data_IF_829148196994
#
_entry.id   IF_829148196994
#
_cell.length_a   1.000
_cell.length_b   1.000
_cell.length_c   1.000
_cell.angle_alpha   90.00
_cell.angle_beta   90.00
_cell.angle_gamma   90.00
#
_symmetry.space_group_name_H-M   'P 1'
#
loop_
_entity.id
_entity.type
_entity.pdbx_description
1 polymer ?
#
# COMPACT_ATOMS: atom_id res chain seq x y z
N UNK A 1 3.47 -19.02 0.67
CA UNK A 1 3.26 -18.78 2.02
C UNK A 1 2.08 -19.33 2.62
N UNK A 2 1.61 -20.15 3.83
CA UNK A 2 0.55 -21.29 4.02
C UNK A 2 -0.96 -20.02 4.23
N UNK A 3 -1.68 -21.01 4.45
CA UNK A 3 -3.34 -20.35 4.72
C UNK A 3 -3.05 -19.08 5.54
N UNK A 4 -2.51 -19.51 6.41
CA UNK A 4 -2.38 -18.35 7.88
C UNK A 4 -2.00 -17.49 7.67
N UNK A 5 -0.39 -17.33 6.96
CA UNK A 5 0.28 -16.22 6.55
C UNK A 5 -0.69 -15.28 5.15
N UNK A 6 -1.51 -15.98 4.58
CA UNK A 6 -1.84 -15.67 3.37
C UNK A 6 -3.04 -14.55 4.21
N UNK A 7 -3.79 -15.07 5.22
CA UNK A 7 -4.32 -14.15 5.50
C UNK A 7 -4.12 -13.23 6.42
N UNK A 8 -2.82 -13.55 7.57
CA UNK A 8 -2.12 -12.09 7.94
C UNK A 8 -2.10 -11.39 7.07
N UNK A 9 -0.89 -11.32 6.35
CA UNK A 9 -1.03 -10.32 4.96
C UNK A 9 -1.87 -9.71 4.37
N UNK A 10 -2.90 -10.81 4.28
CA UNK A 10 -4.21 -9.95 3.19
C UNK A 10 -4.66 -9.24 4.77
N UNK A 11 -4.50 -8.87 5.77
CA UNK A 11 -5.57 -8.56 6.59
C UNK A 11 -5.12 -7.15 6.66
N UNK A 12 -3.55 -7.02 6.72
CA UNK A 12 -3.00 -6.23 6.83
C UNK A 12 -2.43 -5.06 5.79
N UNK A 13 -2.54 -6.02 4.48
CA UNK A 13 -2.82 -4.81 3.04
C UNK A 13 -4.04 -4.47 3.10
N UNK A 14 -4.80 -4.94 3.24
CA UNK A 14 -6.61 -4.07 3.01
C UNK A 14 -6.25 -3.33 4.49
N UNK A 15 -6.20 -3.38 5.53
CA UNK A 15 -6.29 -2.20 6.75
C UNK A 15 -5.08 -1.12 5.79
N UNK A 16 -4.19 -1.15 5.60
CA UNK A 16 -2.89 -0.34 5.17
C UNK A 16 -3.57 0.13 3.97
N UNK A 17 -4.26 -0.32 3.11
CA UNK A 17 -4.80 0.46 1.86
C UNK A 17 -6.02 1.16 1.87
N UNK A 18 -7.40 1.14 3.27
CA UNK A 18 -8.02 1.92 3.63
C UNK A 18 -7.55 2.82 4.19
N UNK A 19 -5.85 2.88 4.90
CA UNK A 19 -5.35 3.71 5.85
C UNK A 19 -5.02 5.00 4.56
N UNK A 20 -4.74 4.77 3.70
CA UNK A 20 -3.87 5.28 2.83
C UNK A 20 -5.25 6.15 1.91
N UNK A 21 -6.52 5.47 1.70
CA UNK A 21 -7.66 6.04 1.35
C UNK A 21 -8.18 7.19 2.03
N UNK A 22 -8.10 7.01 3.05
CA UNK A 22 -8.68 7.81 4.23
C UNK A 22 -7.93 8.84 4.57
N UNK A 23 -6.52 8.42 4.60
CA UNK A 23 -5.26 9.77 4.50
C UNK A 23 -5.24 10.36 3.09
N UNK A 24 -6.03 10.27 2.36
CA UNK A 24 -5.64 10.34 0.55
C UNK A 24 -4.02 10.48 0.07
N UNK A 25 -3.47 9.35 0.61
CA UNK A 25 -2.14 9.09 -0.18
C UNK A 25 -1.86 8.10 -0.84
N UNK A 26 -0.99 8.27 -2.11
CA UNK A 26 -0.79 7.03 -3.06
C UNK A 26 -0.17 6.49 -2.67
N UNK A 27 1.20 6.64 -1.60
CA UNK A 27 2.09 5.65 -1.15
C UNK A 27 2.70 5.94 0.09
N UNK A 28 3.11 4.80 0.22
CA UNK A 28 3.70 4.86 1.83
C UNK A 28 5.02 3.76 1.72
N UNK A 29 6.20 4.49 2.35
CA UNK A 29 7.73 3.46 2.77
C UNK A 29 7.46 3.38 4.28
N UNK A 30 7.66 1.93 4.62
CA UNK A 30 8.08 1.49 5.56
C UNK A 30 9.62 0.61 5.88
N UNK A 31 9.51 0.40 6.47
CA UNK A 31 10.75 -0.47 7.21
C UNK A 31 10.39 -1.93 7.25
N UNK A 32 11.06 -2.79 6.78
CA UNK A 32 10.79 -4.66 6.51
C UNK A 32 9.93 -4.77 7.88
N UNK A 33 11.19 -4.07 8.96
CA UNK A 33 10.89 -4.72 10.49
C UNK A 33 9.42 -4.21 10.92
N UNK A 34 8.88 -3.08 10.69
CA UNK A 34 7.85 -2.42 11.10
C UNK A 34 6.64 -3.57 10.45
N UNK A 35 7.11 -3.54 8.96
CA UNK A 35 5.92 -4.42 8.24
C UNK A 35 5.81 -5.86 8.59
N UNK A 36 7.14 -6.58 9.43
CA UNK A 36 6.92 -8.35 10.36
C UNK A 36 6.23 -7.89 11.46
N UNK A 37 6.46 -7.01 11.89
CA UNK A 37 5.39 -6.90 13.25
C UNK A 37 4.14 -6.31 13.01
N UNK A 38 3.72 -5.43 12.19
CA UNK A 38 2.03 -5.23 11.44
C UNK A 38 1.43 -6.28 11.47
N UNK A 39 2.57 -7.08 10.47
CA UNK A 39 1.69 -8.42 9.56
C UNK A 39 1.60 -9.64 10.84
N UNK A 40 2.64 -9.27 11.48
CA UNK A 40 2.73 -10.77 12.70
C UNK A 40 2.94 -11.99 12.13
N UNK A 41 3.79 -11.89 11.16
CA UNK A 41 3.89 -13.06 10.28
C UNK A 41 5.30 -14.05 10.86
N UNK A 42 4.53 -15.61 10.57
CA UNK A 42 5.75 -16.04 11.22
C UNK A 42 6.97 -16.47 10.57
N UNK A 43 7.18 -15.74 9.23
CA UNK A 43 8.54 -16.16 8.29
C UNK A 43 10.03 -15.70 9.46
N UNK A 44 10.93 -16.26 9.09
CA UNK A 44 12.15 -15.72 9.29
C UNK A 44 12.00 -14.37 9.03
N UNK A 45 13.13 -13.39 9.78
CA UNK A 45 13.65 -12.41 9.66
C UNK A 45 14.44 -11.93 8.66
N UNK A 46 15.15 -13.08 8.50
CA UNK A 46 16.20 -13.17 7.22
C UNK A 46 15.68 -13.38 5.78
N UNK A 47 14.50 -14.03 5.60
CA UNK A 47 13.45 -13.96 4.71
C UNK A 47 12.48 -13.09 3.95
N UNK A 48 12.46 -11.76 5.26
CA UNK A 48 11.70 -10.79 4.64
C UNK A 48 12.74 -9.63 4.17
N UNK A 49 13.91 -9.91 4.84
CA UNK A 49 14.80 -8.34 4.55
C UNK A 49 15.31 -9.22 2.93
N UNK A 50 15.22 -10.14 2.70
CA UNK A 50 15.78 -10.59 1.28
C UNK A 50 15.02 -10.02 0.08
N UNK A 51 16.06 -9.72 -0.68
CA UNK A 51 15.34 -9.36 -2.08
C UNK A 51 14.82 -9.88 -2.54
N UNK A 52 15.38 -11.75 -2.63
CA UNK A 52 14.58 -12.46 -3.59
C UNK A 52 12.91 -11.98 -3.15
N UNK A 53 12.68 -12.02 -1.46
CA UNK A 53 11.31 -12.36 -1.36
C UNK A 53 10.45 -11.15 -2.15
N UNK A 54 11.00 -9.89 -1.77
CA UNK A 54 10.66 -9.01 -2.42
C UNK A 54 10.40 -8.73 -3.85
N UNK A 55 10.66 -8.91 -4.74
CA UNK A 55 11.07 -9.53 -6.30
C UNK A 55 10.11 -9.87 -6.15
N UNK A 56 9.54 -11.53 -5.36
CA UNK A 56 8.26 -12.65 -5.78
C UNK A 56 7.55 -11.76 -5.34
N UNK A 57 7.09 -10.59 -4.80
CA UNK A 57 5.77 -10.01 -4.09
C UNK A 57 6.11 -8.99 -5.38
N UNK A 58 7.02 -8.46 -5.74
CA UNK A 58 6.49 -7.07 -6.65
C UNK A 58 6.44 -7.98 -8.14
N UNK A 59 7.06 -9.27 -8.48
CA UNK A 59 6.39 -9.92 -9.48
C UNK A 59 4.41 -10.67 -9.32
N UNK A 60 4.23 -10.18 -8.61
CA UNK A 60 2.63 -10.94 -8.57
C UNK A 60 2.51 -12.28 -8.36
N UNK A 61 3.63 -12.76 -7.87
CA UNK A 61 3.15 -14.65 -8.64
C UNK A 61 3.15 -15.32 -7.61
N UNK A 62 1.88 -16.14 -7.40
CA UNK A 62 1.92 -16.58 -6.06
C UNK A 62 3.07 -18.07 -6.03
N UNK A 63 3.25 -18.14 -4.53
CA UNK A 63 2.27 -18.04 -3.61
C UNK A 63 2.38 -16.59 -2.91
N UNK A 64 2.57 -15.27 -3.08
CA UNK A 64 3.43 -14.08 -2.49
C UNK A 64 2.71 -13.30 -3.33
N UNK A 65 1.43 -13.61 -3.88
CA UNK A 65 0.42 -12.61 -4.89
C UNK A 65 -0.35 -11.64 -3.78
N UNK A 66 -0.39 -12.11 -2.92
CA UNK A 66 -0.98 -11.26 -1.86
C UNK A 66 -0.97 -9.41 -1.91
N UNK A 67 -0.46 -8.69 -1.89
CA UNK A 67 0.56 -7.11 -2.03
C UNK A 67 -0.66 -6.98 -3.37
N UNK A 68 -0.43 -7.93 -4.10
CA UNK A 68 -0.96 -7.32 -5.36
C UNK A 68 -2.01 -7.64 -5.27
N UNK A 69 -2.21 -8.41 -5.30
CA UNK A 69 -3.66 -8.59 -5.25
C UNK A 69 -4.84 -7.67 -4.23
N UNK A 70 -4.55 -6.99 -3.21
CA UNK A 70 -5.14 -6.20 -2.56
C UNK A 70 -4.53 -5.05 -3.73
N UNK A 71 -3.78 -4.61 -4.27
CA UNK A 71 -4.21 -3.50 -5.28
C UNK A 71 -2.37 -2.86 -5.05
N UNK A 72 -1.00 -3.40 -4.48
CA UNK A 72 0.00 -2.32 -4.60
C UNK A 72 0.93 -3.23 -6.01
N UNK A 73 1.22 -2.02 -5.71
CA UNK A 73 2.55 -2.22 -6.21
C UNK A 73 3.87 -1.92 -5.56
N UNK A 74 4.82 -2.48 -5.69
CA UNK A 74 6.09 -2.84 -4.43
C UNK A 74 7.19 -2.32 -5.32
N UNK A 75 7.99 -1.28 -4.83
CA UNK A 75 9.26 -0.67 -5.42
C UNK A 75 10.21 -0.78 -3.99
N UNK A 76 11.38 -1.20 -4.20
CA UNK A 76 12.40 -1.10 -3.03
C UNK A 76 13.69 -0.83 -3.71
N UNK A 77 14.63 -0.10 -2.66
CA UNK A 77 16.25 0.12 -3.07
C UNK A 77 16.99 -0.81 -2.11
N UNK A 78 17.67 -1.87 -2.83
CA UNK A 78 18.38 -2.56 -2.08
C UNK A 78 19.85 -1.89 -1.42
N UNK A 79 20.02 -2.24 -0.41
CA UNK A 79 21.33 -1.38 0.50
C UNK A 79 22.66 -1.90 -0.28
N UNK A 80 22.44 -3.41 0.03
CA UNK A 80 23.33 -4.42 -0.53
C UNK A 80 23.15 -5.24 -1.41
N UNK A 81 23.39 -5.99 -2.51
CA UNK A 81 22.94 -6.94 -3.37
C UNK A 81 21.82 -7.69 -2.71
N UNK A 82 21.78 -7.95 -1.95
CA UNK A 82 20.79 -9.07 -1.48
C UNK A 82 19.82 -8.80 0.21
N UNK A 83 19.97 -7.46 0.24
CA UNK A 83 19.42 -7.13 1.47
C UNK A 83 18.09 -5.80 1.05
N UNK A 84 17.09 -5.88 1.80
CA UNK A 84 15.88 -5.05 1.52
C UNK A 84 15.72 -4.16 2.92
N UNK A 85 15.57 -2.80 3.44
CA UNK A 85 15.32 -2.37 4.65
C UNK A 85 14.14 -1.71 4.70
N UNK A 86 14.11 -0.87 3.28
CA UNK A 86 12.65 -0.48 3.25
C UNK A 86 11.35 -0.83 2.16
N UNK A 87 10.58 -0.64 2.02
CA UNK A 87 9.58 -1.02 0.74
C UNK A 87 8.48 -0.13 1.00
N UNK A 88 8.90 0.49 -0.48
CA UNK A 88 7.46 1.41 -1.20
C UNK A 88 5.91 0.65 -1.54
N UNK A 89 4.68 0.95 -1.06
CA UNK A 89 3.65 0.50 -1.09
C UNK A 89 3.51 1.40 -1.87
N UNK A 90 3.02 1.62 -3.26
CA UNK A 90 2.16 2.37 -4.26
C UNK A 90 0.68 1.36 -4.29
N UNK A 91 -0.18 2.50 -4.46
CA UNK A 91 -1.87 2.03 -5.08
C UNK A 91 -1.59 1.87 -6.36
N UNK A 92 -1.84 0.68 -7.25
CA UNK A 92 -1.73 0.22 -8.56
C UNK A 92 -2.91 1.03 -9.13
N UNK A 93 -2.92 1.18 -10.47
CA UNK A 93 -3.64 1.94 -11.38
C UNK A 93 -5.30 1.70 -10.84
N UNK A 94 -5.81 0.79 -10.28
CA UNK A 94 -7.41 0.84 -10.10
C UNK A 94 -7.46 1.52 -8.76
N UNK A 95 -6.82 1.74 -7.77
CA UNK A 95 -7.03 2.33 -6.51
C UNK A 95 -6.38 3.97 -6.21
N UNK A 96 -5.84 4.26 -7.57
CA UNK A 96 -4.94 5.40 -7.89
C UNK A 96 -6.40 6.55 -8.73
N UNK A 97 -7.14 5.41 -9.35
CA UNK A 97 -8.26 5.88 -9.56
C UNK A 97 -9.21 6.65 -9.03
N UNK A 98 -9.53 5.37 -7.96
CA UNK A 98 -10.72 5.99 -7.07
C UNK A 98 -10.38 6.84 -6.17
N UNK A 99 -8.84 6.61 -5.73
CA UNK A 99 -8.61 7.78 -5.32
C UNK A 99 -8.51 9.09 -5.28
N UNK A 100 -8.44 9.20 -6.83
CA UNK A 100 -8.46 10.82 -7.97
C UNK A 100 -9.56 11.18 -7.71
N UNK A 101 -10.79 10.29 -7.98
CA UNK A 101 -12.00 10.51 -7.78
C UNK A 101 -12.53 10.92 -6.64
N UNK A 102 -11.86 10.50 -5.24
CA UNK A 102 -12.26 11.42 -3.97
C UNK A 102 -11.52 12.50 -3.67
N UNK A 103 -10.24 12.69 -4.30
CA UNK A 103 -9.82 13.79 -4.37
C UNK A 103 -10.51 15.22 -5.07
N UNK A 104 -10.52 14.44 -6.18
CA UNK A 104 -11.73 16.00 -7.37
C UNK A 104 -13.03 15.97 -6.70
N UNK A 105 -13.70 15.35 -5.80
CA UNK A 105 -15.32 15.64 -5.41
C UNK A 105 -14.37 16.25 -4.08
N UNK A 106 -13.63 16.16 -3.50
CA UNK A 106 -13.18 16.80 -2.45
C UNK A 106 -12.87 18.44 -2.80
N UNK A 107 -12.24 18.72 -3.97
CA UNK A 107 -11.76 20.31 -4.62
C UNK A 107 -13.06 20.56 -5.12
N UNK A 108 -13.77 20.11 -5.88
CA UNK A 108 -15.41 20.58 -6.45
C UNK A 108 -16.09 20.72 -5.18
N UNK A 109 -16.18 20.18 -4.18
CA UNK A 109 -16.75 20.77 -2.75
C UNK A 109 -16.77 22.45 -2.20
N UNK A 110 -15.31 22.63 -2.46
CA UNK A 110 -14.96 23.61 -1.89
C UNK A 110 -15.35 24.97 -2.65
N UNK A 111 -15.38 25.19 -3.70
CA UNK A 111 -15.78 25.97 -4.55
C UNK A 111 -17.26 26.40 -5.31
N UNK A 112 -18.53 25.73 -4.17
CA UNK A 112 -19.66 26.00 -4.52
C UNK A 112 -20.16 26.81 -3.62
N UNK A 113 -20.02 27.59 -2.43
CA UNK A 113 -20.05 28.10 -1.60
C UNK A 113 -19.79 29.97 -1.14
N UNK A 114 -20.06 30.50 -2.42
CA UNK A 114 -20.14 32.21 -2.55
C UNK A 114 -20.92 32.48 -3.58
N UNK A 115 -22.45 32.28 -3.69
CA UNK A 115 -23.36 33.10 -4.23
C UNK A 115 -23.83 33.93 -2.89
N UNK A 116 -23.51 35.15 -3.07
CA UNK A 116 -23.78 36.02 -1.84
C UNK A 116 -25.34 37.03 -2.88
N UNK A 117 -26.40 36.29 -2.29
CA UNK A 117 -27.45 37.43 -2.92
C UNK A 117 -27.50 38.89 -2.11
N UNK A 118 -27.28 39.50 -3.08
CA UNK A 118 -27.46 40.82 -2.84
C UNK A 118 -28.09 41.36 -3.97
N UNK A 119 -29.24 41.85 -4.11
CA UNK A 119 -30.11 42.66 -5.50
C UNK A 119 -31.59 42.85 -4.53
N UNK A 120 -31.94 44.23 -4.51
CA UNK A 120 -32.55 45.03 -4.29
C UNK A 120 -32.93 44.88 -2.33
#
# INVERSE_FOLDING_TARGET
MSVQEKTRWKNWADNLRQEMMTSLTSEVTKTVDVITEETATSKAESTLHSVRFWKACQAGKSPNDTLSVAGFEIDFEPEDDKKVHEVTLRLNKTWMTILQRVLDRSRSGRNGGKAVLQSS
#
